data_IF_861182074411
#
_entry.id   IF_861182074411
#
_cell.length_a   1.000
_cell.length_b   1.000
_cell.length_c   1.000
_cell.angle_alpha   90.00
_cell.angle_beta   90.00
_cell.angle_gamma   90.00
#
_symmetry.space_group_name_H-M   'P 1'
#
loop_
_entity.id
_entity.type
_entity.pdbx_description
1 polymer ?
#
# COMPACT_ATOMS: atom_id res chain seq x y z
N UNK A 1 -7.85 -20.64 13.48
CA UNK A 1 -6.93 -19.40 13.39
C UNK A 1 -8.27 -18.25 13.28
N UNK A 2 -8.41 -17.70 13.85
CA UNK A 2 -9.05 -16.19 13.34
C UNK A 2 -9.02 -15.72 12.01
N UNK A 3 -9.68 -15.41 11.37
CA UNK A 3 -9.90 -14.96 10.28
C UNK A 3 -9.80 -13.30 10.30
N UNK A 4 -9.05 -12.88 9.31
CA UNK A 4 -8.68 -11.78 9.17
C UNK A 4 -10.35 -10.60 9.32
N UNK A 5 -10.64 -9.71 9.82
CA UNK A 5 -11.68 -9.13 9.44
C UNK A 5 -11.55 -8.35 7.43
N UNK A 6 -10.51 -8.64 7.15
CA UNK A 6 -10.21 -8.01 5.94
C UNK A 6 -10.01 -9.58 5.44
N UNK A 7 -10.54 -8.51 3.67
CA UNK A 7 -10.75 -10.52 2.72
C UNK A 7 -9.25 -10.31 2.25
N UNK A 8 -7.93 -9.96 3.02
CA UNK A 8 -6.39 -9.94 2.64
C UNK A 8 -6.02 -11.17 3.40
N UNK A 9 -4.90 -11.68 3.30
CA UNK A 9 -4.19 -12.44 4.32
C UNK A 9 -3.41 -11.61 4.74
N UNK A 10 -3.23 -11.88 6.33
CA UNK A 10 -2.70 -10.95 7.02
C UNK A 10 -1.31 -10.64 7.06
N UNK A 11 -0.60 -11.60 6.45
CA UNK A 11 0.81 -10.68 6.05
C UNK A 11 0.25 -9.41 4.99
N UNK A 12 -0.51 -9.10 3.74
CA UNK A 12 -0.80 -8.43 3.14
C UNK A 12 -1.21 -6.99 4.30
N UNK A 13 -1.61 -7.72 5.03
CA UNK A 13 -3.37 -6.16 5.85
C UNK A 13 -1.42 -5.73 6.64
N UNK A 14 -0.67 -6.41 7.42
CA UNK A 14 0.31 -6.04 7.74
C UNK A 14 1.44 -4.93 6.74
N UNK A 15 1.53 -5.27 5.79
CA UNK A 15 2.11 -4.81 5.05
C UNK A 15 1.62 -3.65 4.06
N UNK A 16 0.44 -3.53 3.83
CA UNK A 16 -0.48 -1.98 3.54
C UNK A 16 -0.27 -1.15 4.84
N UNK A 17 -1.01 -1.56 5.94
CA UNK A 17 -1.07 -0.84 7.33
C UNK A 17 0.10 -0.19 8.39
N UNK A 18 0.59 -1.42 8.17
CA UNK A 18 2.02 -1.47 9.15
C UNK A 18 3.24 -0.75 8.44
N UNK A 19 3.67 -1.82 7.92
CA UNK A 19 4.92 -2.01 6.88
C UNK A 19 5.51 -2.87 7.58
N UNK A 20 6.61 -3.48 7.10
CA UNK A 20 7.62 -4.55 7.75
C UNK A 20 8.56 -4.51 7.54
N UNK A 21 9.55 -5.09 9.14
CA UNK A 21 10.82 -5.35 8.70
C UNK A 21 11.13 -6.47 8.40
N UNK A 22 11.97 -6.75 7.24
CA UNK A 22 12.67 -7.77 6.81
C UNK A 22 14.00 -7.69 7.25
N UNK A 23 14.37 -9.44 6.77
CA UNK A 23 15.47 -9.84 7.40
C UNK A 23 15.61 -9.76 8.97
N UNK A 24 14.72 -9.61 10.24
CA UNK A 24 14.86 -8.47 11.33
C UNK A 24 16.61 -9.31 12.13
N UNK A 25 16.89 -8.07 12.28
CA UNK A 25 18.20 -8.79 13.37
C UNK A 25 19.69 -8.93 11.95
N UNK A 26 19.78 -9.02 10.72
CA UNK A 26 20.44 -9.32 9.91
C UNK A 26 21.47 -7.88 9.56
N UNK A 27 22.64 -7.90 8.93
CA UNK A 27 22.64 -6.78 9.13
C UNK A 27 22.45 -5.84 8.02
N UNK A 28 21.43 -6.86 7.09
CA UNK A 28 21.21 -6.17 5.42
C UNK A 28 19.67 -6.36 5.97
N UNK A 29 19.15 -6.09 7.12
CA UNK A 29 17.35 -5.81 7.71
C UNK A 29 17.20 -4.49 6.54
N UNK A 30 16.31 -4.72 5.91
CA UNK A 30 15.54 -3.81 5.32
C UNK A 30 13.93 -3.84 5.55
N UNK A 31 13.26 -2.10 4.87
CA UNK A 31 11.83 -2.11 5.47
C UNK A 31 11.19 -2.44 4.04
N UNK A 32 9.93 -2.94 4.01
CA UNK A 32 8.86 -2.86 3.24
C UNK A 32 7.12 -2.06 3.58
N UNK A 33 6.59 -2.01 2.22
CA UNK A 33 5.04 -1.83 2.44
C UNK A 33 5.10 -0.15 3.23
N UNK A 34 3.85 -0.11 4.19
CA UNK A 34 3.06 0.72 4.57
C UNK A 34 2.80 2.11 3.95
N UNK A 35 1.84 2.05 3.76
CA UNK A 35 0.54 2.45 2.65
C UNK A 35 -0.67 3.44 3.48
N UNK A 36 -0.71 3.10 4.52
CA UNK A 36 -1.76 3.80 5.16
C UNK A 36 -1.26 4.91 6.14
N UNK A 37 -1.73 6.14 5.67
CA UNK A 37 -1.71 7.10 6.70
C UNK A 37 -2.69 7.38 8.10
N UNK A 38 -2.30 6.54 9.20
CA UNK A 38 -3.70 6.98 9.97
C UNK A 38 -2.94 7.77 10.73
N UNK A 39 -4.63 8.49 11.26
CA UNK A 39 -4.55 9.53 12.58
C UNK A 39 -3.26 9.08 13.12
N UNK A 40 -2.96 8.45 13.87
CA UNK A 40 -2.01 7.64 14.64
C UNK A 40 -1.45 6.38 14.25
N UNK A 41 -0.33 7.12 13.62
CA UNK A 41 1.00 5.95 12.59
C UNK A 41 1.10 4.64 13.71
N UNK A 42 1.46 3.66 12.83
CA UNK A 42 1.94 2.73 14.05
C UNK A 42 3.48 2.73 14.79
N UNK A 43 3.47 2.39 15.82
CA UNK A 43 4.69 2.57 16.72
C UNK A 43 6.34 2.48 16.21
N UNK A 44 6.51 3.57 16.04
CA UNK A 44 7.94 3.58 15.53
C UNK A 44 7.86 3.92 13.96
N UNK A 45 6.92 4.23 13.47
CA UNK A 45 6.93 4.54 12.00
C UNK A 45 6.88 5.99 11.71
N UNK A 46 7.29 6.61 11.09
CA UNK A 46 7.72 7.92 10.90
C UNK A 46 8.01 8.27 9.25
N UNK A 47 6.78 9.21 8.98
CA UNK A 47 7.06 10.27 7.91
C UNK A 47 7.81 11.22 7.94
N UNK A 48 9.39 11.10 7.51
CA UNK A 48 10.43 11.76 7.67
C UNK A 48 10.86 12.76 6.63
N UNK A 49 10.10 12.62 5.56
CA UNK A 49 10.00 14.00 4.59
C UNK A 49 8.56 13.94 3.68
N UNK A 50 7.76 14.54 3.60
CA UNK A 50 6.57 14.91 2.43
C UNK A 50 7.35 15.28 0.81
N UNK A 51 6.97 14.15 -0.05
CA UNK A 51 7.80 14.27 -1.70
C UNK A 51 6.51 15.07 -2.15
N UNK A 52 5.47 14.42 -2.55
CA UNK A 52 4.62 15.10 -2.69
C UNK A 52 3.50 15.65 -1.87
N UNK A 53 2.62 17.15 -1.89
CA UNK A 53 1.44 16.82 -1.13
C UNK A 53 0.00 16.03 -1.73
N UNK A 54 -1.05 16.39 -1.22
CA UNK A 54 -2.01 15.58 -1.25
C UNK A 54 -2.34 15.87 -2.71
N UNK A 55 -2.54 14.88 -3.10
CA UNK A 55 -3.87 15.48 -4.33
C UNK A 55 -5.36 14.92 -4.14
N UNK A 56 -6.37 14.88 -5.26
CA UNK A 56 -7.57 15.02 -4.75
C UNK A 56 -7.97 14.06 -4.52
N UNK A 57 -7.68 12.97 -4.33
CA UNK A 57 -8.19 11.86 -3.46
C UNK A 57 -7.41 11.66 -1.80
N UNK A 58 -6.56 13.04 -1.55
CA UNK A 58 -5.56 12.16 -0.55
C UNK A 58 -4.10 11.82 -0.44
N UNK A 59 -3.61 11.28 -1.95
CA UNK A 59 -2.83 10.76 -1.67
C UNK A 59 -2.02 11.24 -1.26
N UNK A 60 -0.68 11.46 -1.33
CA UNK A 60 0.51 11.86 -0.63
C UNK A 60 1.85 10.93 -0.90
N UNK A 61 3.24 11.19 -1.29
CA UNK A 61 4.49 10.79 -1.72
C UNK A 61 5.24 10.84 -0.53
N UNK A 62 5.76 10.23 0.13
CA UNK A 62 6.54 10.46 1.33
C UNK A 62 7.84 9.87 1.71
N UNK A 63 9.13 10.23 1.94
CA UNK A 63 9.84 9.63 2.70
C UNK A 63 9.62 8.95 4.25
N UNK A 64 10.34 7.46 4.42
CA UNK A 64 9.64 7.02 5.45
C UNK A 64 11.01 6.04 6.19
N UNK A 65 10.37 5.98 7.52
CA UNK A 65 11.24 4.92 8.62
C UNK A 65 10.38 4.27 9.02
N UNK A 66 10.38 2.28 8.95
CA UNK A 66 9.62 2.04 9.83
C UNK A 66 10.53 1.24 10.78
N UNK A 67 9.73 1.56 12.22
CA UNK A 67 10.71 0.95 13.56
C UNK A 67 12.18 1.61 13.10
N UNK A 68 12.88 2.98 12.98
CA UNK A 68 14.17 3.43 12.66
C UNK A 68 14.69 2.74 11.94
N UNK A 69 14.50 2.40 10.60
CA UNK A 69 14.87 1.88 9.45
C UNK A 69 14.62 2.68 8.41
N UNK A 70 15.49 3.50 7.73
CA UNK A 70 14.74 3.93 6.39
C UNK A 70 14.40 3.43 4.95
N UNK A 71 13.01 3.72 4.82
CA UNK A 71 12.76 2.67 3.70
C UNK A 71 13.44 3.50 2.73
N UNK A 72 14.29 2.55 1.66
CA UNK A 72 14.96 2.95 0.19
C UNK A 72 13.85 4.09 -0.75
N UNK A 73 12.93 3.48 -0.84
CA UNK A 73 12.22 4.38 -1.69
C UNK A 73 11.09 5.06 -1.24
N UNK A 74 10.28 6.16 -1.71
CA UNK A 74 9.38 6.40 -0.91
C UNK A 74 8.22 5.28 -1.12
N UNK A 75 6.99 5.96 -0.17
CA UNK A 75 5.93 5.22 -0.25
C UNK A 75 5.05 6.41 -0.52
N UNK A 76 3.56 5.80 -1.22
CA UNK A 76 2.16 6.48 -1.47
C UNK A 76 1.31 6.06 -0.56
N UNK A 77 0.91 6.84 0.04
CA UNK A 77 -0.73 6.72 0.97
C UNK A 77 -1.70 7.00 0.94
N UNK A 78 -3.33 5.59 0.77
CA UNK A 78 -4.21 6.05 1.53
C UNK A 78 -3.94 7.26 2.69
N UNK A 79 -4.81 7.87 2.39
CA UNK A 79 -4.98 9.50 3.66
C UNK A 79 -5.58 8.83 5.07
N UNK A 80 -5.29 9.39 5.57
CA UNK A 80 -6.67 9.31 7.51
C UNK A 80 -7.72 9.55 7.12
N UNK A 81 -8.13 10.46 5.49
CA UNK A 81 -9.36 10.48 5.49
C UNK A 81 -10.20 9.56 5.30
N UNK A 82 -10.00 8.11 5.06
CA UNK A 82 -10.63 7.40 4.22
C UNK A 82 -10.46 6.58 5.91
N UNK A 83 -11.64 5.72 6.37
CA UNK A 83 -11.06 4.41 7.26
C UNK A 83 -10.41 3.17 6.85
N UNK A 84 -9.92 1.91 7.64
CA UNK A 84 -9.33 1.15 7.24
C UNK A 84 -10.15 0.19 6.03
N UNK A 85 -11.42 0.27 6.52
CA UNK A 85 -12.36 -0.51 5.88
C UNK A 85 -12.56 0.05 4.17
N UNK A 86 -12.80 0.92 4.48
CA UNK A 86 -12.59 1.91 3.15
C UNK A 86 -11.43 2.04 2.11
N UNK A 87 -10.34 2.03 3.16
CA UNK A 87 -8.81 1.55 1.98
C UNK A 87 -9.28 0.06 1.44
N UNK A 88 -9.74 -1.21 2.52
CA UNK A 88 -10.07 -2.18 1.43
C UNK A 88 -11.05 -2.66 0.51
N UNK A 89 -12.07 -1.84 0.73
CA UNK A 89 -13.18 -1.50 -0.30
C UNK A 89 -12.46 -0.65 -1.86
N UNK A 90 -11.99 0.13 -1.58
CA UNK A 90 -10.92 0.75 -2.67
C UNK A 90 -10.36 -0.49 -3.31
N UNK A 91 -9.61 -0.98 -2.55
CA UNK A 91 -8.37 -1.81 -3.28
C UNK A 91 -9.13 -3.13 -3.84
N UNK A 92 -10.44 -3.15 -3.10
CA UNK A 92 -11.62 -4.51 -3.74
C UNK A 92 -11.79 -3.64 -4.84
N UNK A 93 -12.36 -2.48 -5.31
CA UNK A 93 -12.94 -1.93 -6.53
C UNK A 93 -11.94 -2.05 -7.41
N UNK A 94 -10.74 -1.50 -7.23
CA UNK A 94 -9.52 -1.77 -8.18
C UNK A 94 -8.93 -2.92 -8.29
N UNK A 95 -9.03 -4.21 -7.72
CA UNK A 95 -8.74 -5.49 -8.43
C UNK A 95 -10.14 -5.86 -8.99
N UNK A 96 -11.22 -5.54 -8.85
CA UNK A 96 -12.29 -6.22 -10.15
C UNK A 96 -12.18 -5.38 -11.45
N UNK A 97 -11.29 -4.24 -11.97
CA UNK A 97 -11.18 -3.64 -13.02
C UNK A 97 -10.07 -3.17 -13.20
N UNK A 98 -9.00 -3.75 -12.15
CA UNK A 98 -7.68 -4.34 -12.85
C UNK A 98 -7.34 -4.35 -14.21
N UNK A 99 -6.14 -3.81 -14.59
CA UNK A 99 -5.39 -4.48 -15.87
C UNK A 99 -4.09 -4.53 -15.55
N UNK A 100 -3.65 -5.74 -16.15
CA UNK A 100 -1.80 -5.87 -16.15
C UNK A 100 -1.24 -4.60 -16.56
N UNK A 101 -0.22 -3.94 -15.59
CA UNK A 101 0.49 -3.37 -16.51
C UNK A 101 1.92 -3.44 -16.93
N UNK A 102 1.39 -2.97 -18.45
CA UNK A 102 2.42 -3.40 -19.65
C UNK A 102 3.83 -3.45 -19.00
N UNK A 103 5.09 -4.46 -19.40
CA UNK A 103 6.22 -4.61 -19.01
C UNK A 103 6.64 -5.66 -17.76
N UNK A 104 5.39 -5.44 -17.01
CA UNK A 104 5.47 -6.13 -15.80
C UNK A 104 4.73 -7.44 -15.53
N UNK A 105 5.41 -8.24 -14.52
CA UNK A 105 5.08 -9.73 -14.30
C UNK A 105 4.37 -9.67 -13.37
N UNK A 106 4.09 -9.40 -12.14
CA UNK A 106 3.21 -9.35 -11.32
C UNK A 106 1.77 -7.79 -10.54
N UNK A 107 2.49 -6.79 -11.64
CA UNK A 107 1.87 -5.54 -11.44
C UNK A 107 0.58 -5.33 -12.11
N UNK A 108 -0.49 -4.93 -11.29
CA UNK A 108 -1.99 -4.98 -11.89
C UNK A 108 -2.47 -3.09 -11.35
N UNK A 109 -3.24 -2.74 -12.20
CA UNK A 109 -3.47 -1.22 -11.80
C UNK A 109 -5.24 -1.36 -11.66
N UNK A 110 -5.76 -0.75 -10.98
CA UNK A 110 -7.15 -0.78 -11.25
C UNK A 110 -7.56 1.02 -10.33
N UNK A 111 -8.74 1.24 -10.63
CA UNK A 111 -9.71 2.21 -10.45
C UNK A 111 -10.57 1.96 -9.22
N UNK A 112 -10.36 3.07 -7.94
CA UNK A 112 -11.48 2.43 -7.21
C UNK A 112 -12.84 3.54 -7.66
N UNK A 113 -14.00 3.30 -7.43
CA UNK A 113 -14.84 4.31 -7.71
C UNK A 113 -15.25 5.55 -7.46
N UNK A 114 -14.23 6.11 -6.64
CA UNK A 114 -13.89 7.61 -6.03
C UNK A 114 -13.06 8.09 -7.36
N UNK A 115 -12.68 7.49 -8.43
CA UNK A 115 -11.56 7.90 -9.33
C UNK A 115 -9.76 7.44 -9.06
N UNK A 116 -9.77 6.87 -8.00
CA UNK A 116 -8.32 6.87 -7.27
C UNK A 116 -7.74 5.36 -8.05
N UNK A 117 -6.45 5.54 -8.58
CA UNK A 117 -5.81 4.70 -9.28
C UNK A 117 -5.06 4.12 -8.01
N UNK A 118 -5.34 2.77 -8.27
CA UNK A 118 -4.58 2.32 -7.17
C UNK A 118 -3.65 0.81 -7.92
N UNK A 119 -2.14 0.73 -7.82
CA UNK A 119 -1.58 0.11 -7.86
C UNK A 119 -1.63 -1.35 -7.08
N UNK A 120 -1.08 -2.85 -7.36
CA UNK A 120 -1.03 -4.03 -6.64
C UNK A 120 -0.32 -4.87 -7.47
N UNK A 121 0.84 -5.48 -6.53
CA UNK A 121 1.17 -6.70 -6.81
C UNK A 121 0.57 -7.80 -6.27
N UNK A 122 0.11 -8.96 -6.90
CA UNK A 122 -0.51 -10.31 -7.56
C UNK A 122 0.45 -11.30 -6.89
N UNK A 123 0.35 -12.02 -6.46
CA UNK A 123 0.48 -13.65 -6.50
C UNK A 123 -0.32 -14.35 -7.49
N UNK A 124 0.33 -15.23 -8.55
CA UNK A 124 -0.38 -16.26 -8.90
C UNK A 124 -0.86 -15.44 -10.65
N UNK A 125 -2.24 -16.03 -10.69
CA UNK A 125 -2.83 -15.05 -11.85
C UNK A 125 -3.41 -14.22 -11.71
N UNK A 126 -3.51 -14.00 -10.31
CA UNK A 126 -4.35 -12.43 -10.04
C UNK A 126 -5.65 -12.68 -10.32
N UNK A 127 -6.36 -13.85 -10.04
CA UNK A 127 -7.60 -13.45 -10.41
C UNK A 127 -8.41 -13.34 -8.69
N UNK A 128 -7.78 -14.29 -7.73
CA UNK A 128 -8.71 -14.11 -6.28
C UNK A 128 -7.91 -12.48 -5.26
N UNK A 129 -8.94 -11.99 -4.64
CA UNK A 129 -8.61 -10.83 -3.55
C UNK A 129 -7.23 -11.14 -2.96
N UNK A 130 -7.40 -12.20 -2.48
CA UNK A 130 -6.36 -12.85 -1.28
C UNK A 130 -4.82 -13.29 -2.37
N UNK A 131 -5.03 -13.05 -3.21
CA UNK A 131 -3.65 -12.96 -4.10
C UNK A 131 -2.76 -11.57 -4.36
N UNK A 132 -3.60 -10.43 -3.40
CA UNK A 132 -2.67 -9.63 -3.25
C UNK A 132 -1.62 -9.44 -2.28
N UNK A 133 -0.52 -9.53 -2.31
CA UNK A 133 0.60 -9.02 -2.03
C UNK A 133 1.28 -8.02 -1.00
N UNK A 134 0.57 -7.40 -2.16
CA UNK A 134 0.59 -5.39 -1.49
C UNK A 134 -0.23 -4.18 -2.63
N UNK A 135 -1.04 -3.56 -2.37
CA UNK A 135 -1.60 -2.33 -2.71
C UNK A 135 -1.86 -0.94 -2.33
N UNK A 136 -1.25 -0.02 -3.27
CA UNK A 136 -1.14 1.36 -3.13
C UNK A 136 -1.45 1.92 -3.91
N UNK A 137 -2.00 3.55 -3.59
CA UNK A 137 -2.39 4.27 -4.66
C UNK A 137 -1.85 5.07 -5.09
N UNK A 138 -1.55 5.73 -6.04
CA UNK A 138 -0.63 5.91 -7.10
C UNK A 138 -1.16 7.91 -7.09
N UNK A 139 -0.01 8.63 -6.94
CA UNK A 139 -0.42 9.95 -6.76
C UNK A 139 -0.63 10.27 -7.93
N UNK A 140 -1.56 11.34 -8.81
CA UNK A 140 -2.18 11.76 -9.75
C UNK A 140 -0.82 12.46 -11.01
N UNK A 141 0.12 12.76 -10.01
CA UNK A 141 1.14 13.51 -10.72
C UNK A 141 2.35 12.39 -11.31
N UNK A 142 1.89 11.17 -10.98
CA UNK A 142 3.04 10.31 -11.62
C UNK A 142 1.87 9.25 -12.57
N UNK A 143 1.09 9.86 -12.81
CA UNK A 143 0.28 8.53 -14.09
C UNK A 143 0.46 9.53 -14.90
N UNK A 144 1.25 8.80 -16.21
CA UNK A 144 1.79 8.53 -17.28
C UNK A 144 0.57 8.27 -18.42
#
# INVERSE_FOLDING_TARGET
MPHSPYEFLDDTVEHIFNGKVEKIGAPNQYVTGWHYQAEFNPQGNKITKLVEGPDEYGTIIAEVEIQGIPKKQPSTFFSSQYTTEEVVDMIMQAHMNKARVPGTRNCFRGVADNGMCIEMFLAGDGTNIADVITAYPIHTSTLK
#
